data_IF_060394098190
#
_entry.id   IF_060394098190
#
_cell.length_a   1.000
_cell.length_b   1.000
_cell.length_c   1.000
_cell.angle_alpha   90.00
_cell.angle_beta   90.00
_cell.angle_gamma   90.00
#
_symmetry.space_group_name_H-M   'P 1'
#
loop_
_entity.id
_entity.type
_entity.pdbx_description
1 polymer ?
#
# COMPACT_ATOMS: atom_id res chain seq x y z
N UNK A 1 13.37 1.60 -15.86
CA UNK A 1 13.62 1.09 -14.48
C UNK A 1 14.39 -0.32 -14.20
N UNK A 2 15.64 0.65 -13.63
CA UNK A 2 16.93 -0.10 -13.14
C UNK A 2 16.15 -0.90 -11.54
N UNK A 3 16.16 0.30 -10.91
CA UNK A 3 14.79 -0.74 -9.76
C UNK A 3 14.01 -1.83 -10.28
N UNK A 4 13.39 -1.77 -10.65
CA UNK A 4 12.22 -2.85 -10.61
C UNK A 4 12.90 -3.71 -11.33
N UNK A 5 13.82 -3.64 -12.43
CA UNK A 5 14.73 -5.28 -12.91
C UNK A 5 15.57 -5.31 -11.80
N UNK A 6 16.19 -5.20 -11.21
CA UNK A 6 16.92 -5.21 -9.60
C UNK A 6 16.08 -6.41 -8.57
N UNK A 7 14.94 -5.65 -8.31
CA UNK A 7 14.20 -5.99 -7.37
C UNK A 7 13.19 -7.16 -7.56
N UNK A 8 13.41 -7.84 -9.16
CA UNK A 8 12.77 -8.80 -9.53
C UNK A 8 13.29 -10.09 -9.09
N UNK A 9 14.53 -10.09 -8.90
CA UNK A 9 15.57 -10.94 -8.42
C UNK A 9 15.73 -10.72 -6.86
N UNK A 10 14.97 -10.33 -6.23
CA UNK A 10 14.96 -10.19 -4.49
C UNK A 10 14.55 -11.27 -3.83
N UNK A 11 15.65 -12.15 -3.32
CA UNK A 11 15.99 -13.04 -2.26
C UNK A 11 16.25 -12.60 -1.00
N UNK A 12 16.09 -11.36 -0.68
CA UNK A 12 16.12 -10.95 0.94
C UNK A 12 15.43 -11.54 1.76
N UNK A 13 14.10 -12.17 1.54
CA UNK A 13 13.33 -12.99 2.79
C UNK A 13 12.62 -14.23 1.72
N UNK A 14 12.85 -15.35 3.12
CA UNK A 14 11.86 -16.90 2.47
C UNK A 14 10.92 -16.05 1.55
N UNK A 15 9.80 -15.07 1.39
CA UNK A 15 8.49 -14.59 0.95
C UNK A 15 9.17 -14.92 -0.32
N UNK A 16 10.36 -14.62 -1.15
CA UNK A 16 10.08 -14.56 -2.76
C UNK A 16 10.59 -16.53 -3.24
N UNK A 17 9.96 -17.35 -2.13
CA UNK A 17 10.28 -18.56 -2.29
C UNK A 17 8.82 -19.17 -2.69
N UNK A 18 7.99 -18.57 -1.61
CA UNK A 18 6.42 -18.72 -1.27
C UNK A 18 5.62 -17.60 -2.42
N UNK A 19 6.08 -16.47 -2.63
CA UNK A 19 5.46 -15.47 -3.86
C UNK A 19 5.61 -16.02 -5.38
N UNK A 20 4.91 -15.78 -6.22
CA UNK A 20 4.69 -16.19 -7.41
C UNK A 20 6.00 -15.30 -8.04
N UNK A 21 6.18 -14.04 -7.86
CA UNK A 21 6.98 -12.95 -8.28
C UNK A 21 7.26 -11.47 -7.17
N UNK A 22 7.97 -10.53 -7.57
CA UNK A 22 8.40 -9.51 -6.83
C UNK A 22 6.81 -8.61 -7.53
N UNK A 23 6.27 -8.26 -6.38
CA UNK A 23 5.42 -6.80 -6.81
C UNK A 23 5.71 -5.89 -6.53
N UNK A 24 6.09 -4.99 -7.29
CA UNK A 24 7.07 -3.82 -7.61
C UNK A 24 6.18 -2.47 -7.05
N UNK A 25 6.48 -1.36 -7.55
CA UNK A 25 5.42 -0.29 -7.57
C UNK A 25 4.91 0.48 -9.06
N UNK A 26 4.10 0.59 -9.13
CA UNK A 26 3.51 1.36 -10.41
C UNK A 26 2.72 2.32 -10.62
N UNK A 27 3.06 3.50 -11.52
CA UNK A 27 2.87 4.78 -11.75
C UNK A 27 3.93 5.86 -12.19
N UNK A 28 3.79 6.50 -12.87
CA UNK A 28 4.83 7.75 -13.32
C UNK A 28 6.02 8.12 -11.68
N UNK A 29 6.95 8.15 -12.24
CA UNK A 29 8.16 8.15 -11.58
C UNK A 29 8.05 10.17 -10.99
N UNK A 30 7.26 10.71 -11.85
CA UNK A 30 7.26 11.81 -11.51
C UNK A 30 5.63 11.86 -10.78
N UNK A 31 5.00 10.83 -9.83
CA UNK A 31 4.09 11.32 -9.46
C UNK A 31 3.81 12.42 -8.24
N UNK A 32 3.04 13.64 -7.97
CA UNK A 32 2.70 14.10 -6.79
C UNK A 32 2.19 13.31 -5.56
N UNK A 33 2.01 12.37 -6.14
CA UNK A 33 1.02 11.33 -4.76
C UNK A 33 1.52 10.18 -5.42
N UNK A 34 1.55 9.55 -3.88
CA UNK A 34 1.75 7.57 -3.64
C UNK A 34 1.32 7.41 -2.45
N UNK A 35 0.79 6.06 -3.04
CA UNK A 35 0.05 5.62 -1.79
C UNK A 35 1.00 4.01 -1.54
N UNK A 36 0.87 4.01 -0.26
CA UNK A 36 1.77 2.87 0.00
C UNK A 36 0.89 2.03 0.64
N UNK A 37 0.55 0.62 0.31
CA UNK A 37 -0.43 -0.77 1.47
C UNK A 37 0.60 -1.94 2.07
N UNK A 38 -0.08 -2.51 2.83
CA UNK A 38 1.39 -3.50 3.16
C UNK A 38 1.75 -4.85 2.44
N UNK A 39 1.41 -5.36 1.45
CA UNK A 39 2.04 -6.44 0.95
C UNK A 39 0.97 -6.66 -0.54
N UNK A 40 1.11 -7.16 -1.80
CA UNK A 40 0.40 -7.51 -2.54
C UNK A 40 -0.36 -8.85 -2.02
N UNK A 41 -1.39 -9.05 -2.66
CA UNK A 41 -2.81 -9.89 -2.45
C UNK A 41 -2.30 -11.09 -3.90
N UNK A 42 -3.40 -12.13 -3.76
CA UNK A 42 -3.14 -12.93 -4.68
C UNK A 42 -2.96 -12.91 -6.15
N UNK A 43 -3.96 -11.95 -6.58
CA UNK A 43 -4.84 -11.60 -7.62
C UNK A 43 -3.25 -10.58 -8.06
N UNK A 44 -2.70 -9.29 -7.16
CA UNK A 44 -1.73 -8.90 -7.57
C UNK A 44 -0.07 -9.38 -7.63
N UNK A 45 -0.21 -10.81 -7.04
CA UNK A 45 1.16 -11.58 -7.11
C UNK A 45 1.28 -12.28 -8.25
N UNK A 46 -0.07 -12.72 -8.81
CA UNK A 46 -0.28 -13.54 -10.14
C UNK A 46 0.38 -12.68 -11.28
N UNK A 47 -0.39 -11.10 -11.29
CA UNK A 47 -0.54 -10.37 -12.09
C UNK A 47 1.21 -9.37 -12.17
N UNK A 48 1.76 -9.25 -10.89
CA UNK A 48 3.01 -8.66 -10.85
C UNK A 48 2.66 -7.28 -10.92
N UNK A 49 1.42 -6.70 -10.27
CA UNK A 49 0.93 -5.37 -10.03
C UNK A 49 0.21 -4.78 -8.86
N UNK A 50 1.16 -3.52 -8.23
CA UNK A 50 -0.07 -3.79 -7.00
C UNK A 50 -1.29 -3.36 -7.31
N UNK A 51 -2.07 -3.60 -6.39
CA UNK A 51 -3.72 -3.28 -6.18
C UNK A 51 -4.34 -3.14 -7.66
N UNK A 52 -4.56 -4.81 -7.85
CA UNK A 52 -5.28 -5.09 -9.02
C UNK A 52 -6.60 -5.94 -8.39
N UNK A 53 -5.94 -6.39 -7.44
CA UNK A 53 -7.58 -7.65 -6.93
C UNK A 53 -8.61 -6.91 -6.20
N UNK A 54 -9.37 -7.27 -5.31
CA UNK A 54 -10.79 -6.40 -4.66
C UNK A 54 -10.30 -5.25 -4.07
N UNK A 55 -9.57 -5.26 -3.31
CA UNK A 55 -9.02 -4.17 -2.13
C UNK A 55 -8.49 -2.77 -3.00
N UNK A 56 -7.39 -2.88 -4.26
CA UNK A 56 -7.72 -2.15 -5.32
C UNK A 56 -8.43 -1.67 -6.04
N UNK A 57 -9.49 -2.92 -6.40
CA UNK A 57 -11.20 -1.63 -6.92
C UNK A 57 -11.16 -1.10 -6.05
N UNK A 58 -11.60 -1.91 -4.86
CA UNK A 58 -12.74 -0.73 -4.08
C UNK A 58 -11.57 0.85 -3.67
N UNK A 59 -9.97 0.62 -3.32
CA UNK A 59 -9.19 2.08 -3.95
C UNK A 59 -9.68 2.83 -4.95
N UNK A 60 -9.59 1.78 -6.14
CA UNK A 60 -10.07 2.86 -7.40
C UNK A 60 -11.56 3.67 -7.68
N UNK A 61 -12.57 2.88 -7.06
CA UNK A 61 -13.13 3.64 -6.78
C UNK A 61 -13.56 4.61 -5.67
N UNK A 62 -13.02 4.68 -4.41
CA UNK A 62 -12.82 5.97 -3.67
C UNK A 62 -11.93 6.73 -4.25
N UNK A 63 -10.98 7.04 -5.16
CA UNK A 63 -10.15 7.75 -5.61
C UNK A 63 -11.18 8.18 -6.65
N UNK A 64 -12.32 7.49 -7.47
CA UNK A 64 -12.52 8.59 -8.50
C UNK A 64 -13.92 9.01 -7.89
N UNK A 65 -14.27 8.75 -6.66
CA UNK A 65 -15.43 9.44 -5.60
C UNK A 65 -14.62 10.90 -4.64
N UNK A 66 -12.86 10.94 -4.91
CA UNK A 66 -12.22 12.04 -4.21
C UNK A 66 -11.77 12.62 -5.54
N UNK A 67 -12.30 12.64 -6.49
CA UNK A 67 -11.17 13.60 -7.42
C UNK A 67 -10.04 13.19 -7.77
N UNK A 68 -9.32 12.28 -7.54
CA UNK A 68 -8.03 11.70 -7.53
C UNK A 68 -8.08 10.32 -8.85
N UNK A 69 -6.90 11.30 -9.76
CA UNK A 69 -6.55 10.12 -10.99
C UNK A 69 -5.39 9.25 -11.03
N UNK A 70 -5.77 8.31 -10.88
CA UNK A 70 -5.29 7.31 -10.64
C UNK A 70 -3.96 6.65 -11.40
N UNK A 71 -4.26 7.29 -12.36
CA UNK A 71 -3.22 6.90 -13.61
C UNK A 71 -1.82 7.93 -13.29
N UNK A 72 -2.27 8.91 -12.22
CA UNK A 72 -1.09 10.09 -12.00
C UNK A 72 -0.45 9.74 -10.57
N UNK A 73 -1.01 8.87 -9.96
CA UNK A 73 -0.57 8.27 -8.72
C UNK A 73 0.28 7.10 -8.81
N UNK A 74 1.28 7.21 -7.65
CA UNK A 74 2.44 5.66 -7.66
C UNK A 74 1.96 5.53 -6.61
N UNK A 75 1.68 3.63 -7.07
CA UNK A 75 1.07 3.11 -5.91
C UNK A 75 2.38 1.92 -5.58
N UNK A 76 2.45 1.25 -4.31
CA UNK A 76 3.29 0.51 -3.97
C UNK A 76 2.39 -0.13 -2.64
N UNK A 77 3.36 -1.30 -2.27
CA UNK A 77 3.38 -1.74 -0.69
C UNK A 77 4.53 -1.88 0.04
N UNK A 78 4.85 -1.85 1.10
CA UNK A 78 5.61 -2.08 2.34
C UNK A 78 6.83 -3.28 1.92
N UNK A 79 6.03 -4.51 1.39
CA UNK A 79 6.67 -5.62 1.29
C UNK A 79 6.26 -5.97 -0.23
N UNK A 80 7.14 -6.27 -0.65
CA UNK A 80 7.25 -6.61 -2.25
C UNK A 80 7.26 -8.13 -3.04
N UNK A 81 6.92 -8.70 -1.89
CA UNK A 81 6.18 -10.34 -1.99
C UNK A 81 4.44 -10.46 -1.13
N UNK A 82 4.10 -11.80 -2.01
CA UNK A 82 2.56 -11.72 -1.37
C UNK A 82 3.10 -13.21 -0.08
N UNK A 83 2.68 -12.69 0.84
CA UNK A 83 2.91 -13.46 1.94
C UNK A 83 1.28 -14.57 2.38
N UNK A 84 1.17 -15.61 1.90
CA UNK A 84 0.17 -16.33 2.54
C UNK A 84 0.69 -18.19 2.81
N UNK A 85 -0.73 -18.47 3.41
CA UNK A 85 -0.36 -19.75 4.04
C UNK A 85 -1.61 -20.86 2.69
N UNK A 86 -1.48 -22.11 2.67
CA UNK A 86 -2.44 -23.00 1.36
C UNK A 86 -3.40 -23.22 2.53
N UNK A 87 -4.92 -23.34 2.43
CA UNK A 87 -6.29 -23.86 2.80
C UNK A 87 -6.59 -24.40 2.01
N UNK A 88 -6.57 -25.30 1.71
CA UNK A 88 -7.02 -26.40 0.30
C UNK A 88 -6.65 -25.62 -0.87
N UNK A 89 -7.03 -25.42 -2.15
CA UNK A 89 -6.63 -25.01 -2.83
C UNK A 89 -6.66 -23.32 -3.29
N UNK A 90 -6.82 -22.72 -1.62
CA UNK A 90 -6.74 -21.18 -1.54
C UNK A 90 -5.53 -20.49 -1.12
N UNK A 91 -5.28 -19.65 -1.32
CA UNK A 91 -3.67 -18.93 -0.73
C UNK A 91 -4.24 -18.22 0.14
N UNK A 92 -4.23 -18.05 1.34
CA UNK A 92 -5.04 -17.79 2.23
C UNK A 92 -3.66 -16.40 2.60
N UNK A 93 -3.98 -15.30 2.79
CA UNK A 93 -3.02 -13.96 2.85
C UNK A 93 -2.59 -13.88 4.95
N UNK A 94 -1.62 -13.89 5.21
CA UNK A 94 -0.98 -13.60 6.10
C UNK A 94 -0.18 -12.49 6.38
N UNK A 95 -0.26 -11.65 7.85
CA UNK A 95 0.38 -10.41 7.69
C UNK A 95 2.03 -10.73 7.86
N UNK A 96 2.57 -9.99 7.06
CA UNK A 96 4.26 -9.57 6.86
C UNK A 96 4.23 -9.34 9.17
N UNK A 97 5.77 -10.23 8.77
CA UNK A 97 6.28 -10.04 10.47
C UNK A 97 7.28 -8.93 10.04
N UNK A 98 7.59 -8.55 11.21
CA UNK A 98 8.90 -7.28 11.32
C UNK A 98 9.64 -7.56 10.59
N UNK A 99 10.51 -8.47 11.03
CA UNK A 99 11.34 -9.01 9.77
C UNK A 99 11.29 -8.71 8.36
N UNK A 100 10.36 -9.36 7.95
CA UNK A 100 10.21 -9.22 7.10
C UNK A 100 9.95 -8.20 6.49
N UNK A 101 9.13 -6.75 7.11
CA UNK A 101 8.81 -5.61 6.60
C UNK A 101 10.08 -4.79 6.55
N UNK A 102 11.49 -5.26 7.36
CA UNK A 102 12.69 -4.25 8.41
C UNK A 102 13.63 -4.88 6.55
N UNK A 103 13.44 -5.82 6.38
CA UNK A 103 14.66 -6.79 5.35
C UNK A 103 13.79 -6.19 4.34
N UNK A 104 12.60 -6.17 3.79
CA UNK A 104 11.71 -5.64 2.25
C UNK A 104 11.83 -3.47 2.65
N UNK A 105 11.96 -3.22 3.49
CA UNK A 105 12.01 -2.30 3.55
C UNK A 105 13.02 -0.96 2.48
N UNK A 106 14.10 -1.50 2.21
CA UNK A 106 15.06 -0.78 1.27
C UNK A 106 14.53 -0.32 -0.07
N UNK A 107 13.83 -1.17 -0.55
CA UNK A 107 13.19 -0.85 -2.20
C UNK A 107 11.85 -0.53 -1.69
N UNK A 108 11.08 -0.23 -1.06
CA UNK A 108 10.09 1.17 -0.52
C UNK A 108 10.69 2.21 -0.65
N UNK A 109 12.11 2.77 0.30
CA UNK A 109 12.95 3.94 0.26
C UNK A 109 13.55 4.56 -0.78
N UNK A 110 13.90 2.82 -1.76
CA UNK A 110 14.38 3.74 -2.80
C UNK A 110 13.08 3.99 -4.00
N UNK A 111 12.06 3.24 -3.70
CA UNK A 111 10.83 4.25 -4.45
C UNK A 111 10.50 4.85 -4.36
N UNK A 112 11.07 5.94 -2.78
CA UNK A 112 10.55 7.17 -2.48
C UNK A 112 11.54 8.16 -2.22
N UNK A 113 12.79 7.74 -2.67
CA UNK A 113 13.75 8.20 -3.27
C UNK A 113 13.50 9.18 -5.03
N UNK A 114 12.91 7.73 -5.90
CA UNK A 114 12.62 7.88 -7.33
C UNK A 114 12.21 8.91 -7.47
N UNK A 115 10.99 8.32 -6.63
CA UNK A 115 9.45 9.27 -7.02
C UNK A 115 9.50 10.57 -6.24
N UNK A 116 10.01 10.76 -5.23
CA UNK A 116 9.82 11.74 -4.48
C UNK A 116 8.48 12.71 -4.43
N UNK A 117 7.68 12.17 -4.22
CA UNK A 117 5.93 12.19 -3.93
C UNK A 117 6.28 13.75 -3.16
N UNK A 118 5.27 14.58 -3.56
CA UNK A 118 4.78 15.87 -2.63
C UNK A 118 3.89 15.34 -1.61
N UNK A 119 2.72 14.44 -2.07
CA UNK A 119 1.82 13.91 -1.09
C UNK A 119 2.15 12.17 -0.40
N UNK A 120 2.30 11.53 0.15
CA UNK A 120 2.51 10.43 0.51
C UNK A 120 1.27 9.73 1.76
N UNK A 121 0.59 8.98 0.69
CA UNK A 121 -0.49 8.30 1.81
C UNK A 121 -0.32 7.08 2.26
N UNK A 122 -0.26 6.86 3.50
CA UNK A 122 0.07 5.18 4.24
C UNK A 122 -1.31 4.68 4.64
N UNK A 123 -1.13 3.53 3.68
CA UNK A 123 -3.24 2.98 3.55
C UNK A 123 -2.91 1.61 4.70
N UNK A 124 -3.13 2.09 6.15
CA UNK A 124 -3.56 0.82 6.77
C UNK A 124 -2.02 0.96 7.83
N UNK A 125 -2.24 -0.04 8.93
CA UNK A 125 -0.84 -0.02 10.31
C UNK A 125 0.56 -0.38 9.76
N UNK A 126 0.53 -1.36 9.08
CA UNK A 126 1.32 -2.23 8.47
C UNK A 126 2.23 -1.10 7.17
N UNK A 127 2.24 -0.41 6.39
CA UNK A 127 2.04 0.66 5.73
C UNK A 127 2.81 1.88 6.67
N UNK A 128 2.07 2.73 7.34
CA UNK A 128 2.02 3.29 8.30
C UNK A 128 3.33 3.04 9.41
N UNK A 129 3.26 1.55 10.03
CA UNK A 129 4.29 1.26 10.67
C UNK A 129 5.70 1.43 9.98
N UNK A 130 5.89 1.07 8.81
CA UNK A 130 7.03 0.46 8.46
C UNK A 130 7.76 1.53 8.06
N UNK A 131 7.35 2.94 7.60
CA UNK A 131 8.20 3.83 7.90
C UNK A 131 7.64 4.87 8.64
N UNK A 132 6.84 5.02 9.93
CA UNK A 132 6.61 6.00 10.91
C UNK A 132 6.71 5.35 12.57
N UNK A 133 7.28 4.00 12.51
CA UNK A 133 7.95 3.59 13.28
C UNK A 133 6.58 2.27 14.26
N UNK A 134 6.50 1.44 14.73
CA UNK A 134 6.13 0.16 15.37
C UNK A 134 4.72 0.73 16.37
N UNK A 135 4.85 2.01 16.99
CA UNK A 135 3.85 2.78 17.98
C UNK A 135 3.11 3.24 17.25
N UNK A 136 3.25 3.86 15.78
CA UNK A 136 1.87 4.03 15.19
C UNK A 136 0.90 3.52 14.61
N UNK A 137 -0.36 4.43 15.05
CA UNK A 137 -1.98 4.16 15.13
C UNK A 137 -2.92 5.21 14.23
N UNK A 138 -2.92 4.35 12.93
CA UNK A 138 -3.91 4.77 11.99
C UNK A 138 -5.24 5.29 12.56
N UNK A 139 -5.96 4.42 13.03
CA UNK A 139 -7.22 5.11 13.72
C UNK A 139 -7.47 6.14 14.53
N UNK A 140 -6.10 6.90 15.43
CA UNK A 140 -5.96 8.16 15.89
C UNK A 140 -5.36 9.27 14.76
N UNK A 141 -5.32 8.62 13.58
CA UNK A 141 -3.80 9.98 12.89
C UNK A 141 -4.66 9.90 11.62
N UNK A 142 -5.85 9.24 11.67
CA UNK A 142 -6.66 9.59 10.08
C UNK A 142 -7.43 11.11 9.69
N UNK A 143 -6.81 11.34 8.19
CA UNK A 143 -6.83 13.02 8.04
C UNK A 143 -6.25 13.98 8.62
N UNK A 144 -4.93 13.93 9.07
CA UNK A 144 -4.08 14.66 9.95
C UNK A 144 -2.59 14.30 9.26
N UNK A 145 -1.97 15.82 9.06
CA UNK A 145 -0.34 15.40 8.57
C UNK A 145 0.24 14.80 9.67
N UNK A 146 0.99 14.39 9.10
CA UNK A 146 1.66 13.40 9.89
C UNK A 146 3.43 14.23 9.84
N UNK A 147 3.98 15.02 10.71
CA UNK A 147 5.33 15.53 10.96
C UNK A 147 6.24 14.57 10.45
N UNK A 148 7.41 14.76 8.84
CA UNK A 148 7.77 13.36 8.37
C UNK A 148 8.81 14.14 7.48
N UNK A 149 10.29 13.69 6.85
CA UNK A 149 11.36 14.07 6.34
C UNK A 149 10.83 13.19 5.20
N UNK A 150 9.74 12.33 5.05
CA UNK A 150 9.39 11.59 3.57
C UNK A 150 8.60 12.06 2.70
N UNK A 151 7.95 13.10 2.99
CA UNK A 151 7.57 14.39 1.99
C UNK A 151 7.03 15.25 2.52
N UNK A 152 6.42 16.21 1.51
CA UNK A 152 5.97 17.83 2.25
C UNK A 152 4.51 17.40 3.03
N UNK A 153 4.12 16.05 2.58
CA UNK A 153 2.83 16.25 3.18
C UNK A 153 2.48 14.20 3.42
N UNK A 154 2.83 13.98 4.70
CA UNK A 154 2.51 12.79 5.07
C UNK A 154 1.05 12.16 5.91
N UNK A 155 0.23 11.59 5.46
CA UNK A 155 -0.78 11.28 6.39
C UNK A 155 -1.33 9.59 6.15
N UNK A 156 -2.27 9.27 6.95
CA UNK A 156 -2.02 7.95 7.23
C UNK A 156 -4.06 7.18 6.75
N UNK A 157 -4.62 6.47 6.69
CA UNK A 157 -5.78 5.93 6.24
C UNK A 157 -5.70 4.95 6.76
N UNK A 158 -7.06 3.75 6.85
CA UNK A 158 -7.27 2.61 6.75
C UNK A 158 -7.43 1.54 5.70
N UNK A 159 -6.17 0.45 5.32
CA UNK A 159 -6.12 -0.30 4.72
C UNK A 159 -7.65 -0.37 3.48
N UNK A 160 -8.45 -0.40 2.51
CA UNK A 160 -9.22 -0.78 1.48
C UNK A 160 -10.09 -1.88 1.96
N UNK A 161 -8.88 -3.24 2.39
CA UNK A 161 -9.53 -4.48 2.83
C UNK A 161 -9.77 -4.51 4.04
N UNK A 162 -9.66 -3.43 4.73
CA UNK A 162 -10.30 -3.50 6.17
C UNK A 162 -11.85 -3.54 6.00
N UNK A 163 -11.91 -2.34 5.13
CA UNK A 163 -14.14 -2.33 4.55
C UNK A 163 -14.75 -3.88 4.28
N UNK A 164 -13.27 -4.16 3.29
CA UNK A 164 -14.04 -5.61 3.18
C UNK A 164 -14.55 -6.32 3.39
N UNK A 165 -13.70 -6.85 4.85
CA UNK A 165 -13.70 -7.49 6.07
C UNK A 165 -14.19 -7.44 7.05
N UNK A 166 -15.23 -5.78 6.96
CA UNK A 166 -16.36 -5.27 7.66
C UNK A 166 -17.67 -6.19 7.43
N UNK A 167 -17.92 -5.62 8.81
CA UNK A 167 -19.39 -6.27 9.03
C UNK A 167 -20.49 -5.34 7.56
N UNK A 168 -21.14 -6.06 6.71
CA UNK A 168 -21.65 -5.75 5.94
C UNK A 168 -22.50 -4.75 5.83
N UNK A 169 -23.20 -4.54 6.88
CA UNK A 169 -24.06 -3.02 7.46
C UNK A 169 -23.42 -1.59 7.32
N UNK A 170 -21.92 -1.95 7.95
CA UNK A 170 -21.22 -0.61 8.25
C UNK A 170 -20.32 -0.88 7.16
N UNK A 171 -20.12 -1.29 5.69
CA UNK A 171 -19.17 -1.50 4.68
C UNK A 171 -19.50 0.18 3.93
N UNK A 172 -21.00 0.70 3.62
CA UNK A 172 -21.41 1.61 3.18
C UNK A 172 -20.50 2.79 3.58
N UNK A 173 -21.00 3.18 5.45
CA UNK A 173 -20.66 4.12 5.69
C UNK A 173 -18.51 4.25 6.45
N UNK A 174 -18.06 3.13 6.21
CA UNK A 174 -16.71 2.52 6.07
C UNK A 174 -16.20 3.31 4.64
N UNK A 175 -16.85 3.14 3.46
CA UNK A 175 -16.24 3.42 2.49
C UNK A 175 -16.60 4.81 2.53
N UNK A 176 -17.82 5.86 2.93
CA UNK A 176 -17.83 6.69 2.38
C UNK A 176 -16.65 7.44 3.28
N UNK A 177 -16.71 6.62 5.00
CA UNK A 177 -15.63 7.67 5.54
C UNK A 177 -14.05 7.85 4.72
N UNK A 178 -13.96 7.07 3.70
CA UNK A 178 -12.59 6.54 3.59
C UNK A 178 -12.71 7.39 2.53
N UNK A 179 -13.74 7.77 1.48
CA UNK A 179 -13.63 8.66 0.64
C UNK A 179 -13.45 10.12 1.38
N UNK A 180 -13.93 10.31 1.91
CA UNK A 180 -13.81 12.05 2.68
C UNK A 180 -12.23 11.94 3.39
N UNK A 181 -11.16 10.55 3.74
CA UNK A 181 -10.05 10.58 3.80
C UNK A 181 -9.06 10.83 2.45
N UNK A 182 -9.66 10.37 1.75
CA UNK A 182 -9.32 10.70 -0.06
C UNK A 182 -9.24 12.18 -0.43
N UNK A 183 -10.65 12.24 0.09
CA UNK A 183 -10.78 14.36 -0.12
C UNK A 183 -9.59 15.34 0.36
N UNK A 184 -9.77 14.57 1.71
CA UNK A 184 -8.68 15.32 2.41
C UNK A 184 -7.41 15.24 1.69
N UNK A 185 -6.83 14.31 0.90
CA UNK A 185 -5.35 13.77 0.54
C UNK A 185 -5.89 14.90 -0.81
N UNK A 186 -7.15 14.85 -2.14
CA UNK A 186 -6.80 16.05 -2.79
C UNK A 186 -7.08 16.83 -2.61
N UNK A 187 -7.31 17.31 -1.31
CA UNK A 187 -7.01 19.31 -0.98
C UNK A 187 -5.52 19.78 -0.23
N UNK A 188 -4.82 18.54 -0.39
CA UNK A 188 -2.97 18.54 -0.24
C UNK A 188 -2.43 19.30 -1.07
#
# INVERSE_FOLDING_TARGET
MALRGAAAACEGCHLWEIGTQTVFGEGPESAELMFVGEQPGDQEDRAGKPFVGPAGRLLDKALAEAGINRSATYMTNAVKHFKWQARGKRRIHQKPTWAEITVCRPWLEAELVVVRPRVLVLLGATAAQSLLGREFRVTQNRRKLIESELAEAVTATIHPSAILRGEPERREAEFAAFVDDLRFVAGL
#
